data_IF_581824363194
#
_entry.id   IF_581824363194
#
_cell.length_a   1.000
_cell.length_b   1.000
_cell.length_c   1.000
_cell.angle_alpha   90.00
_cell.angle_beta   90.00
_cell.angle_gamma   90.00
#
_symmetry.space_group_name_H-M   'P 1'
#
loop_
_entity.id
_entity.type
_entity.pdbx_description
1 polymer ?
#
# COMPACT_ATOMS: atom_id res chain seq x y z
N UNK A 1 17.32 0.96 5.37
CA UNK A 1 16.48 1.08 4.36
C UNK A 1 15.00 1.54 4.43
N UNK A 2 14.56 2.13 2.39
CA UNK A 2 13.84 3.52 3.08
C UNK A 2 12.47 2.35 3.81
N UNK A 3 12.15 3.15 4.65
CA UNK A 3 10.62 2.81 5.21
C UNK A 3 9.52 3.04 4.05
N UNK A 4 9.18 2.13 3.69
CA UNK A 4 8.02 2.07 2.83
C UNK A 4 6.68 2.78 2.95
N UNK A 5 6.16 2.88 4.49
CA UNK A 5 5.35 3.50 5.16
C UNK A 5 5.41 5.00 5.79
N UNK A 6 6.49 5.60 5.32
CA UNK A 6 6.85 6.94 5.59
C UNK A 6 6.40 7.94 4.71
N UNK A 7 5.36 9.14 5.05
CA UNK A 7 4.67 10.17 4.60
C UNK A 7 3.76 9.92 3.82
N UNK A 8 3.01 8.49 4.05
CA UNK A 8 1.70 7.76 4.16
C UNK A 8 0.69 8.49 4.89
N UNK A 9 -0.64 9.24 4.03
CA UNK A 9 -1.39 9.91 5.14
C UNK A 9 -1.90 8.35 5.74
N UNK A 10 -3.25 8.45 6.56
CA UNK A 10 -3.95 7.49 7.53
C UNK A 10 -4.47 6.57 6.11
N UNK A 11 -5.31 6.93 5.48
CA UNK A 11 -6.41 5.96 4.66
C UNK A 11 -5.36 5.66 3.21
N UNK A 12 -4.12 6.06 2.95
CA UNK A 12 -2.86 5.23 2.23
C UNK A 12 -2.01 3.89 3.24
N UNK A 13 -1.92 4.66 4.64
CA UNK A 13 -1.27 3.50 5.37
C UNK A 13 -2.46 2.13 5.63
N UNK A 14 -3.40 2.41 5.58
CA UNK A 14 -4.45 1.33 5.72
C UNK A 14 -4.74 0.81 4.52
N UNK A 15 -4.56 1.09 3.18
CA UNK A 15 -5.01 0.80 2.20
C UNK A 15 -3.61 -0.27 1.97
N UNK A 16 -3.13 0.39 1.58
CA UNK A 16 -1.32 -0.45 1.69
C UNK A 16 -1.07 -1.80 2.75
N UNK A 17 -1.56 -1.32 3.87
CA UNK A 17 -1.30 -3.00 4.97
C UNK A 17 -2.63 -3.32 5.38
N UNK A 18 -3.53 -3.55 4.41
CA UNK A 18 -5.09 -4.53 4.55
C UNK A 18 -4.66 -5.90 4.20
N UNK A 19 -5.01 -6.77 5.06
CA UNK A 19 -4.74 -8.15 4.91
C UNK A 19 -4.88 -8.73 3.67
N UNK A 20 -4.60 -10.07 3.10
CA UNK A 20 -4.53 -10.86 2.09
C UNK A 20 -6.04 -10.71 1.73
N UNK A 21 -7.03 -10.10 1.53
CA UNK A 21 -8.20 -10.64 0.85
C UNK A 21 -8.34 -8.93 -0.52
N UNK A 22 -9.69 -9.48 -1.41
CA UNK A 22 -9.79 -8.78 -2.31
C UNK A 22 -10.73 -7.58 -1.42
N UNK A 23 -9.92 -6.32 -1.86
CA UNK A 23 -10.58 -5.08 -1.48
C UNK A 23 -10.85 -3.99 -2.10
N UNK A 24 -11.80 -2.99 -2.53
CA UNK A 24 -11.75 -1.61 -3.12
C UNK A 24 -11.28 -0.69 -2.16
N UNK A 25 -10.66 0.19 -3.08
CA UNK A 25 -10.06 1.77 -2.66
C UNK A 25 -10.58 2.68 -3.37
N UNK A 26 -11.26 3.26 -3.03
CA UNK A 26 -12.10 4.82 -3.64
C UNK A 26 -11.35 5.80 -3.37
N UNK A 27 -10.96 6.45 -4.58
CA UNK A 27 -10.21 7.25 -4.29
C UNK A 27 -10.24 8.66 -5.42
N UNK A 28 -9.82 9.59 -5.30
CA UNK A 28 -10.57 11.04 -6.09
C UNK A 28 -8.52 11.14 -7.06
N UNK A 29 -8.94 12.14 -7.85
CA UNK A 29 -7.88 11.91 -8.78
C UNK A 29 -6.63 13.23 -7.84
N UNK A 30 -5.74 12.53 -8.32
CA UNK A 30 -4.31 13.15 -7.52
C UNK A 30 -3.75 12.66 -6.02
N UNK A 31 -4.82 11.87 -5.61
CA UNK A 31 -4.89 11.17 -3.71
C UNK A 31 -3.49 10.09 -3.66
N UNK A 32 -2.56 10.05 -4.79
CA UNK A 32 -2.05 8.77 -4.51
C UNK A 32 -1.96 7.55 -4.83
N UNK A 33 -2.94 6.70 -5.66
CA UNK A 33 -3.75 5.54 -6.36
C UNK A 33 -2.29 4.99 -6.60
N UNK A 34 -1.52 5.51 -7.45
CA UNK A 34 -0.47 4.74 -8.09
C UNK A 34 0.94 4.34 -6.80
N UNK A 35 0.73 4.83 -5.98
CA UNK A 35 2.39 5.62 -4.53
C UNK A 35 1.43 4.01 -3.77
N UNK A 36 -0.09 4.49 -3.63
CA UNK A 36 -0.81 3.14 -2.89
C UNK A 36 -0.57 1.84 -3.10
N UNK A 37 -0.65 1.49 -4.69
CA UNK A 37 -0.56 0.09 -5.21
C UNK A 37 1.16 -0.55 -5.40
N UNK A 38 1.87 0.59 -5.70
CA UNK A 38 3.67 0.13 -5.71
C UNK A 38 3.84 -0.34 -3.99
N UNK A 39 3.36 0.81 -3.32
CA UNK A 39 3.76 0.50 -1.85
C UNK A 39 3.16 -1.20 -1.08
N UNK A 40 1.73 -0.83 -1.87
CA UNK A 40 1.58 -2.29 -1.26
C UNK A 40 2.10 -3.42 -1.59
N UNK A 41 2.54 -3.71 -3.24
CA UNK A 41 3.38 -4.87 -3.54
C UNK A 41 4.54 -4.41 -3.12
N UNK A 42 5.05 -3.61 -2.97
CA UNK A 42 6.79 -3.84 -2.06
C UNK A 42 6.18 -4.41 -0.54
N UNK A 43 5.20 -3.62 -0.26
CA UNK A 43 4.97 -3.92 1.45
C UNK A 43 4.86 -5.64 1.52
N UNK A 44 3.81 -6.00 0.82
CA UNK A 44 3.98 -7.74 0.96
C UNK A 44 4.47 -8.64 0.31
N UNK A 45 5.96 -8.11 -0.52
CA UNK A 45 6.69 -8.86 -0.44
C UNK A 45 8.10 -8.24 0.88
N UNK A 46 7.99 -7.69 1.58
CA UNK A 46 9.03 -6.99 3.11
C UNK A 46 8.08 -8.08 3.91
N UNK A 47 6.92 -8.57 3.72
CA UNK A 47 6.45 -9.22 5.08
C UNK A 47 6.49 -10.50 4.70
N UNK A 48 6.73 -11.10 3.42
CA UNK A 48 6.74 -12.36 3.26
C UNK A 48 5.26 -12.53 3.04
N UNK A 49 4.54 -11.68 2.66
CA UNK A 49 3.08 -12.28 1.89
C UNK A 49 3.02 -12.86 0.87
N UNK A 50 3.82 -12.65 -0.27
CA UNK A 50 4.35 -12.68 -1.58
C UNK A 50 5.70 -13.05 -1.98
N UNK A 51 5.99 -13.69 -2.71
CA UNK A 51 7.80 -14.04 -3.38
C UNK A 51 7.90 -12.72 -4.24
N UNK A 52 9.27 -12.24 -4.62
CA UNK A 52 9.17 -11.41 -5.21
C UNK A 52 9.54 -11.51 -7.02
#
# INVERSE_FOLDING_TARGET
MLNLLENLNPEQLAAVTLPDQSALILAGAGSGKTRVLTTRIAWLIQTGNVSP
#
